data_IF_283224108055
#
_entry.id   IF_283224108055
#
_cell.length_a   1.000
_cell.length_b   1.000
_cell.length_c   1.000
_cell.angle_alpha   90.00
_cell.angle_beta   90.00
_cell.angle_gamma   90.00
#
_symmetry.space_group_name_H-M   'P 1'
#
loop_
_entity.id
_entity.type
_entity.pdbx_description
1 polymer ?
#
# COMPACT_ATOMS: atom_id res chain seq x y z
N UNK A 1 -12.01 -3.36 -20.09
CA UNK A 1 -12.94 -3.32 -18.96
C UNK A 1 -13.19 -4.39 -18.05
N UNK A 2 -12.89 -4.61 -17.55
CA UNK A 2 -13.04 -5.97 -16.72
C UNK A 2 -13.47 -5.57 -15.64
N UNK A 3 -14.93 -5.80 -14.99
CA UNK A 3 -15.38 -5.71 -13.90
C UNK A 3 -15.18 -6.65 -13.32
N UNK A 4 -14.21 -6.72 -12.38
CA UNK A 4 -14.83 -7.93 -11.32
C UNK A 4 -15.64 -7.76 -10.11
N UNK A 5 -15.70 -7.87 -9.18
CA UNK A 5 -16.62 -7.18 -7.94
C UNK A 5 -15.99 -6.72 -6.91
N UNK A 6 -15.11 -5.30 -7.26
CA UNK A 6 -14.09 -4.95 -6.87
C UNK A 6 -14.00 -4.14 -5.51
N UNK A 7 -15.13 -4.39 -5.04
CA UNK A 7 -15.29 -4.15 -3.52
C UNK A 7 -16.01 -5.00 -2.51
N UNK A 8 -15.39 -4.76 -1.58
CA UNK A 8 -15.83 -5.37 -0.39
C UNK A 8 -16.78 -4.36 0.54
N UNK A 9 -17.29 -5.82 1.28
CA UNK A 9 -18.79 -5.78 2.41
C UNK A 9 -18.16 -5.22 3.37
N UNK A 10 -18.60 -5.19 4.47
CA UNK A 10 -18.17 -5.07 6.12
C UNK A 10 -17.92 -6.46 6.32
N UNK A 11 -18.25 -7.25 5.79
CA UNK A 11 -18.53 -8.40 6.45
C UNK A 11 -16.77 -9.01 5.75
N UNK A 12 -16.74 -8.88 4.43
CA UNK A 12 -15.56 -9.29 4.22
C UNK A 12 -14.40 -8.71 4.82
N UNK A 13 -14.40 -7.30 5.37
CA UNK A 13 -13.57 -6.88 6.42
C UNK A 13 -13.30 -7.29 7.36
N UNK A 14 -14.57 -7.97 8.30
CA UNK A 14 -14.28 -8.81 9.34
C UNK A 14 -13.87 -9.52 9.51
N UNK A 15 -14.00 -10.06 8.03
CA UNK A 15 -13.22 -11.74 7.98
C UNK A 15 -12.13 -12.23 7.29
N UNK A 16 -11.63 -11.38 6.36
CA UNK A 16 -10.41 -11.20 6.15
C UNK A 16 -9.54 -10.41 6.49
N UNK A 17 -9.42 -9.11 7.73
CA UNK A 17 -8.63 -8.37 8.18
C UNK A 17 -8.85 -9.48 9.99
N UNK A 18 -9.23 -10.27 10.03
CA UNK A 18 -10.12 -11.06 11.51
C UNK A 18 -10.21 -9.79 12.42
N UNK A 19 -11.41 -8.89 12.06
CA UNK A 19 -11.32 -7.62 13.43
C UNK A 19 -12.80 -8.12 13.56
N UNK A 20 -12.76 -7.71 15.14
CA UNK A 20 -14.20 -7.73 15.34
C UNK A 20 -15.35 -6.30 14.99
N UNK A 21 -16.50 -6.95 14.86
CA UNK A 21 -17.55 -5.95 13.94
C UNK A 21 -17.67 -5.03 15.00
N UNK A 22 -17.50 -4.85 16.62
CA UNK A 22 -17.46 -3.41 17.25
C UNK A 22 -16.65 -2.26 17.08
N UNK A 23 -15.20 -3.36 17.09
CA UNK A 23 -14.07 -2.36 16.71
C UNK A 23 -13.90 -2.00 15.50
N UNK A 24 -14.64 -2.65 13.97
CA UNK A 24 -14.88 -1.81 12.99
C UNK A 24 -15.67 -0.81 13.10
N UNK A 25 -16.78 -0.44 13.64
CA UNK A 25 -17.51 0.44 13.96
C UNK A 25 -17.08 1.32 14.63
N UNK A 26 -16.30 1.12 15.37
CA UNK A 26 -15.03 2.24 16.23
C UNK A 26 -14.17 3.28 15.11
N UNK A 27 -13.51 2.00 14.22
CA UNK A 27 -12.58 2.72 13.40
C UNK A 27 -13.41 3.86 12.15
N UNK A 28 -14.60 2.79 11.60
CA UNK A 28 -15.64 3.74 10.80
C UNK A 28 -15.50 5.08 11.62
N UNK A 29 -16.25 5.08 12.55
CA UNK A 29 -16.72 6.45 13.18
C UNK A 29 -15.65 7.27 13.40
N UNK A 30 -14.52 6.53 13.66
CA UNK A 30 -13.13 7.84 13.96
C UNK A 30 -12.32 7.58 12.79
N UNK A 31 -12.78 7.47 11.34
CA UNK A 31 -12.21 7.76 9.97
C UNK A 31 -11.16 7.11 9.67
N UNK A 32 -10.88 5.98 11.05
CA UNK A 32 -9.27 4.94 10.43
C UNK A 32 -9.42 4.35 9.10
N UNK A 33 -11.11 3.74 8.65
CA UNK A 33 -11.59 3.31 7.40
C UNK A 33 -12.31 3.75 6.82
N UNK A 34 -12.42 4.02 5.75
CA UNK A 34 -13.05 5.01 4.46
C UNK A 34 -13.75 4.27 3.59
N UNK A 35 -15.39 3.75 3.44
CA UNK A 35 -15.53 3.40 2.68
C UNK A 35 -15.71 4.13 1.24
N UNK A 36 -15.50 3.60 -0.08
CA UNK A 36 -15.95 4.20 -1.73
C UNK A 36 -16.96 5.33 -1.42
N UNK A 37 -17.54 5.01 -1.12
CA UNK A 37 -18.81 5.39 -0.78
C UNK A 37 -20.36 5.00 0.04
N UNK A 38 -20.49 6.39 1.08
CA UNK A 38 -21.28 6.20 1.59
C UNK A 38 -22.76 6.31 1.45
N UNK A 39 -23.39 4.94 0.85
CA UNK A 39 -24.41 5.46 -0.10
C UNK A 39 -26.05 6.41 0.79
N UNK A 40 -25.91 7.04 0.01
CA UNK A 40 -27.04 8.34 0.66
C UNK A 40 -28.55 7.32 0.70
N UNK A 41 -28.48 7.08 2.18
CA UNK A 41 -30.05 6.69 1.96
C UNK A 41 -30.37 5.34 2.90
N UNK A 42 -31.26 5.04 4.12
CA UNK A 42 -31.68 3.72 4.77
C UNK A 42 -31.67 2.91 3.76
N UNK A 43 -30.69 1.58 4.34
CA UNK A 43 -30.24 0.31 4.20
C UNK A 43 -29.35 0.17 2.84
N UNK A 44 -28.04 0.91 2.32
CA UNK A 44 -27.31 1.23 1.34
C UNK A 44 -25.95 0.05 2.23
N UNK A 45 -25.62 -1.15 1.98
CA UNK A 45 -23.99 -1.64 2.29
C UNK A 45 -23.00 -0.84 1.76
N UNK A 46 -22.35 -0.47 3.04
CA UNK A 46 -20.97 0.01 2.61
C UNK A 46 -20.09 -0.68 1.79
N UNK A 47 -19.58 -0.25 0.44
CA UNK A 47 -18.26 -0.36 -0.30
C UNK A 47 -17.01 -0.14 0.21
N UNK A 48 -16.07 -0.68 0.03
CA UNK A 48 -14.46 -0.42 0.85
C UNK A 48 -14.02 -0.95 -0.55
N UNK A 49 -13.09 -0.68 -0.93
CA UNK A 49 -12.15 -0.94 -1.69
C UNK A 49 -10.95 -2.20 -1.31
N UNK A 50 -10.25 -3.18 -2.39
CA UNK A 50 -9.75 -3.77 -1.51
C UNK A 50 -8.17 -3.42 -0.53
N UNK A 51 -8.00 -2.10 -0.94
CA UNK A 51 -6.90 -1.67 0.38
C UNK A 51 -7.30 -1.19 1.74
N UNK A 52 -8.75 -0.90 1.85
CA UNK A 52 -9.12 -0.79 3.01
C UNK A 52 -9.28 -2.36 3.70
N UNK A 53 -9.97 -3.80 3.27
CA UNK A 53 -8.86 -4.44 3.71
C UNK A 53 -7.57 -4.47 4.28
N UNK A 54 -6.55 -4.32 3.29
CA UNK A 54 -5.42 -4.26 4.06
C UNK A 54 -4.77 -3.01 5.27
N UNK A 55 -5.24 -1.69 4.86
CA UNK A 55 -5.24 -1.36 6.21
C UNK A 55 -6.16 -1.67 7.75
N UNK A 56 -7.22 -2.35 7.26
CA UNK A 56 -7.57 -2.95 8.33
C UNK A 56 -6.84 -4.24 9.07
N UNK A 57 -6.10 -4.89 8.35
CA UNK A 57 -5.27 -6.17 8.48
C UNK A 57 -4.04 -5.46 9.29
N UNK A 58 -3.55 -4.25 8.77
CA UNK A 58 -2.74 -3.57 9.52
C UNK A 58 -2.85 -3.32 10.83
N UNK A 59 -4.20 -2.41 10.89
CA UNK A 59 -4.35 -1.82 12.12
C UNK A 59 -4.73 -3.12 12.99
N UNK A 60 -5.31 -3.97 12.33
CA UNK A 60 -5.78 -5.27 13.52
C UNK A 60 -4.37 -6.17 13.93
N UNK A 61 -3.05 -6.03 13.74
CA UNK A 61 -2.37 -6.31 14.16
C UNK A 61 -1.28 -5.53 14.69
N UNK A 62 -1.63 -4.15 14.55
CA UNK A 62 -1.13 -3.27 15.65
C UNK A 62 -2.01 -2.78 16.41
N UNK A 63 -3.22 -3.35 16.61
CA UNK A 63 -4.13 -3.45 18.18
C UNK A 63 -3.71 -5.09 18.77
N UNK A 64 -3.59 -5.47 18.79
CA UNK A 64 -3.06 -7.03 18.69
C UNK A 64 -1.91 -7.19 19.50
N UNK A 65 -0.78 -6.17 19.25
CA UNK A 65 0.60 -5.69 19.94
C UNK A 65 0.61 -5.13 20.89
N UNK A 66 -1.04 -3.78 21.16
CA UNK A 66 -0.89 -3.05 22.05
C UNK A 66 -0.82 -1.93 21.85
N UNK A 67 -0.87 -1.35 20.20
CA UNK A 67 -1.01 0.19 19.84
C UNK A 67 -2.37 0.80 20.42
N UNK A 68 -2.37 1.78 21.08
CA UNK A 68 -3.22 2.60 21.26
C UNK A 68 -3.87 3.30 20.18
N UNK A 69 -4.71 4.26 20.30
CA UNK A 69 -5.44 4.53 19.42
C UNK A 69 -5.33 5.67 18.69
N UNK A 70 -4.09 6.46 19.35
CA UNK A 70 -3.40 7.59 18.73
C UNK A 70 -2.71 7.02 17.12
N UNK A 71 -1.80 5.94 17.94
CA UNK A 71 -0.81 5.32 16.96
C UNK A 71 -1.45 4.72 15.98
N UNK A 72 -2.79 3.72 16.06
CA UNK A 72 -3.66 3.11 15.01
C UNK A 72 -4.35 4.37 14.22
N UNK A 73 -4.46 5.54 14.35
CA UNK A 73 -4.70 6.30 13.62
C UNK A 73 -3.61 7.29 12.79
N UNK A 74 -2.52 7.36 13.48
CA UNK A 74 -0.92 7.82 12.23
C UNK A 74 -0.85 6.85 11.23
N UNK A 75 -0.77 5.46 11.74
CA UNK A 75 -0.94 4.34 11.15
C UNK A 75 -1.85 4.53 9.65
N UNK A 76 -3.16 4.57 10.08
CA UNK A 76 -4.51 4.93 9.11
C UNK A 76 -4.11 6.24 7.89
N UNK A 77 -4.13 7.27 8.81
CA UNK A 77 -3.64 8.12 7.90
C UNK A 77 -2.19 8.07 7.25
N UNK A 78 -1.02 7.75 7.36
CA UNK A 78 -0.42 7.72 6.22
C UNK A 78 -0.76 6.55 5.68
N UNK A 79 -1.36 5.83 5.38
CA UNK A 79 -1.84 4.71 4.58
C UNK A 79 -2.84 5.12 3.72
N UNK A 80 -3.53 5.91 3.76
CA UNK A 80 -4.62 6.68 3.47
C UNK A 80 -4.08 7.59 2.45
N UNK A 81 -3.31 8.58 3.16
CA UNK A 81 -2.59 9.00 2.09
C UNK A 81 -2.10 9.25 1.50
N UNK A 82 -1.19 7.93 1.37
CA UNK A 82 -0.27 7.03 0.24
C UNK A 82 -1.18 6.87 -0.86
N UNK A 83 -2.17 6.15 -0.44
CA UNK A 83 -3.31 5.49 -1.50
C UNK A 83 -3.74 6.93 -2.19
N UNK A 84 -4.43 7.44 -1.05
CA UNK A 84 -5.15 9.09 -1.75
C UNK A 84 -3.72 9.99 -3.48
N UNK A 85 -2.85 9.39 -2.74
CA UNK A 85 -1.61 9.88 -3.61
C UNK A 85 -1.43 9.62 -4.97
N UNK A 86 -1.72 8.19 -4.79
CA UNK A 86 -1.18 7.23 -5.76
C UNK A 86 -2.28 7.64 -6.77
N UNK A 87 -3.48 7.55 -6.22
CA UNK A 87 -4.59 7.64 -6.73
C UNK A 87 -5.01 8.79 -8.06
N UNK A 88 -4.47 9.74 -7.65
CA UNK A 88 -4.03 10.95 -8.75
C UNK A 88 -4.05 10.52 -10.26
N UNK A 89 -2.62 9.76 -10.51
CA UNK A 89 -2.56 9.33 -11.61
C UNK A 89 -3.12 7.93 -12.17
N UNK A 90 -4.41 7.59 -11.62
CA UNK A 90 -5.55 6.73 -12.09
C UNK A 90 -5.17 5.62 -13.25
N UNK A 91 -4.19 5.32 -12.34
CA UNK A 91 -3.07 3.81 -13.19
C UNK A 91 -3.46 2.59 -12.23
N UNK A 92 -3.27 1.41 -12.71
CA UNK A 92 -3.22 0.40 -12.54
C UNK A 92 -2.01 0.00 -11.22
N UNK A 93 -2.49 -0.56 -10.00
CA UNK A 93 -1.01 -0.99 -8.95
C UNK A 93 -0.23 -1.47 -9.34
N UNK A 94 0.18 -2.35 -10.65
CA UNK A 94 0.86 -3.17 -11.01
C UNK A 94 2.02 -2.36 -11.83
N UNK A 95 1.76 -1.07 -11.83
CA UNK A 95 2.46 0.15 -12.54
C UNK A 95 3.67 1.06 -11.73
N UNK A 96 2.88 0.73 -10.52
CA UNK A 96 3.32 1.41 -9.53
C UNK A 96 5.04 1.50 -9.19
N UNK A 97 5.49 0.07 -9.14
CA UNK A 97 6.94 0.71 -9.02
C UNK A 97 8.11 1.19 -10.34
N UNK A 98 7.65 0.93 -11.64
CA UNK A 98 7.69 1.50 -12.82
C UNK A 98 7.33 3.05 -12.89
N UNK A 99 6.35 3.31 -12.16
CA UNK A 99 6.24 5.28 -11.76
C UNK A 99 7.27 5.32 -10.98
N UNK A 100 7.35 5.10 -9.91
CA UNK A 100 8.31 5.26 -8.82
C UNK A 100 9.67 5.06 -9.78
N UNK A 101 9.97 4.29 -10.20
CA UNK A 101 11.56 4.20 -11.08
C UNK A 101 11.24 5.58 -11.82
N UNK A 102 10.66 5.73 -12.99
CA UNK A 102 10.67 6.92 -13.40
C UNK A 102 10.67 8.51 -13.36
N UNK A 103 10.33 8.48 -12.05
CA UNK A 103 10.38 9.36 -11.20
C UNK A 103 11.47 10.01 -10.44
N UNK A 104 11.99 8.74 -10.22
CA UNK A 104 13.63 8.49 -9.44
C UNK A 104 14.69 8.44 -10.66
N UNK A 105 14.68 8.03 -11.87
CA UNK A 105 15.61 8.08 -12.77
C UNK A 105 14.89 8.01 -14.03
N UNK A 106 14.58 9.28 -14.19
CA UNK A 106 13.67 9.59 -15.33
C UNK A 106 14.43 9.04 -16.81
N UNK A 107 13.66 8.57 -17.96
CA UNK A 107 14.15 8.11 -19.51
C UNK A 107 15.36 6.73 -19.30
N UNK A 108 15.50 6.67 -18.23
CA UNK A 108 16.10 5.01 -18.05
C UNK A 108 15.71 3.85 -18.39
N UNK A 109 14.26 3.89 -18.47
CA UNK A 109 13.27 2.83 -19.17
C UNK A 109 14.10 1.45 -19.93
N UNK A 110 14.78 1.98 -21.13
CA UNK A 110 15.03 1.15 -21.91
C UNK A 110 16.55 0.31 -21.21
N UNK A 111 17.04 0.58 -20.62
CA UNK A 111 17.86 0.16 -19.60
C UNK A 111 17.82 -0.55 -18.54
N UNK A 112 16.61 -0.01 -18.14
CA UNK A 112 16.16 -0.90 -16.82
C UNK A 112 15.60 -2.16 -17.56
N UNK A 113 14.60 -2.37 -18.28
CA UNK A 113 14.25 -3.30 -19.26
C UNK A 113 15.31 -4.32 -19.95
N UNK A 114 16.35 -3.83 -20.15
CA UNK A 114 17.53 -4.55 -20.27
C UNK A 114 18.08 -4.98 -19.82
N UNK A 115 17.96 -4.48 -18.14
CA UNK A 115 18.20 -5.29 -17.17
C UNK A 115 17.73 -6.45 -16.90
N UNK A 116 16.22 -6.60 -16.62
CA UNK A 116 15.43 -7.04 -16.40
C UNK A 116 15.63 -8.63 -17.41
N UNK A 117 15.43 -8.13 -18.46
CA UNK A 117 15.82 -9.34 -19.15
C UNK A 117 17.27 -10.11 -19.15
N UNK A 118 18.51 -9.62 -19.00
CA UNK A 118 19.36 -10.37 -18.52
C UNK A 118 19.27 -10.98 -16.88
N UNK A 119 18.31 -10.37 -16.26
CA UNK A 119 18.07 -11.19 -14.91
C UNK A 119 17.47 -12.26 -15.38
N UNK A 120 16.49 -12.20 -16.21
CA UNK A 120 15.57 -13.14 -16.46
C UNK A 120 16.13 -14.26 -16.96
N UNK A 121 17.31 -14.14 -17.92
CA UNK A 121 17.96 -14.86 -18.67
C UNK A 121 19.46 -15.88 -17.96
N UNK A 122 19.63 -15.11 -16.46
CA UNK A 122 20.02 -16.08 -16.14
C UNK A 122 19.76 -16.50 -14.26
N UNK A 123 18.75 -16.29 -14.26
CA UNK A 123 17.96 -16.47 -12.55
C UNK A 123 16.40 -16.38 -13.46
N UNK A 124 15.71 -17.33 -14.40
CA UNK A 124 14.15 -17.27 -14.62
C UNK A 124 13.26 -17.55 -13.38
N UNK A 125 12.22 -16.69 -13.10
CA UNK A 125 11.48 -16.53 -11.73
C UNK A 125 10.29 -15.92 -12.61
N UNK A 126 8.93 -16.70 -12.14
CA UNK A 126 7.10 -16.54 -12.35
C UNK A 126 7.26 -14.90 -12.62
N UNK A 127 7.99 -14.33 -11.45
CA UNK A 127 7.49 -12.56 -11.57
C UNK A 127 8.57 -11.93 -12.43
N UNK A 128 9.92 -12.52 -12.76
CA UNK A 128 10.83 -11.71 -13.52
C UNK A 128 10.04 -11.81 -15.03
N UNK A 129 9.34 -12.92 -15.40
CA UNK A 129 9.12 -13.48 -16.60
C UNK A 129 7.75 -12.51 -16.91
N UNK A 130 6.64 -12.46 -15.47
CA UNK A 130 5.09 -11.32 -15.93
C UNK A 130 5.58 -9.63 -15.93
N UNK A 131 7.05 -9.72 -15.15
CA UNK A 131 7.92 -8.28 -15.46
C UNK A 131 7.81 -8.08 -17.09
N UNK A 132 8.58 -8.56 -17.24
CA UNK A 132 8.98 -8.68 -18.93
C UNK A 132 7.99 -8.40 -20.00
N UNK A 133 6.49 -9.54 -19.61
CA UNK A 133 5.55 -9.66 -20.70
C UNK A 133 4.68 -8.10 -20.33
N UNK A 134 4.70 -7.33 -19.24
CA UNK A 134 4.05 -6.54 -18.64
C UNK A 134 5.42 -5.03 -19.53
N UNK A 135 6.34 -5.36 -19.36
CA UNK A 135 7.45 -4.10 -20.23
C UNK A 135 7.12 -4.03 -21.60
N UNK A 136 6.54 -5.36 -22.28
CA UNK A 136 6.90 -5.41 -23.76
C UNK A 136 5.43 -5.28 -23.91
N UNK A 137 4.43 -4.58 -23.26
CA UNK A 137 3.07 -4.35 -23.92
C UNK A 137 3.20 -2.89 -24.47
N UNK A 138 2.20 -2.66 -25.80
CA UNK A 138 2.71 -1.64 -26.22
C UNK A 138 1.85 -0.88 -25.75
N UNK A 139 2.69 0.80 -25.70
CA UNK A 139 2.43 1.66 -24.60
C UNK A 139 2.27 1.88 -23.06
N UNK A 140 3.09 0.77 -22.87
CA UNK A 140 3.43 0.52 -21.30
C UNK A 140 4.08 2.07 -21.11
N UNK A 141 5.08 2.16 -21.80
CA UNK A 141 6.22 3.12 -21.50
C UNK A 141 5.13 4.81 -21.48
N UNK A 142 4.74 4.99 -22.22
CA UNK A 142 3.88 5.84 -22.30
C UNK A 142 3.19 6.18 -21.28
N UNK A 143 2.35 5.27 -21.10
CA UNK A 143 1.45 4.95 -19.51
C UNK A 143 1.83 5.17 -19.01
N UNK A 144 3.37 4.81 -18.20
CA UNK A 144 4.23 5.09 -16.76
C UNK A 144 4.58 6.24 -16.84
N UNK A 145 5.17 7.01 -17.94
CA UNK A 145 5.58 8.34 -18.03
C UNK A 145 4.44 9.27 -17.84
N UNK A 146 2.96 8.84 -18.32
CA UNK A 146 2.53 10.22 -18.22
C UNK A 146 1.77 10.18 -16.73
N UNK A 147 1.39 8.57 -15.81
CA UNK A 147 1.05 8.47 -14.72
C UNK A 147 2.54 8.95 -13.82
N UNK A 148 3.48 9.33 -14.08
CA UNK A 148 4.70 9.78 -13.25
C UNK A 148 4.94 11.03 -13.29
N UNK A 149 4.28 11.77 -14.52
CA UNK A 149 4.15 13.06 -14.54
C UNK A 149 3.24 13.91 -13.31
N UNK A 150 2.52 13.17 -13.30
CA UNK A 150 1.25 13.77 -12.38
C UNK A 150 2.25 14.04 -10.60
N UNK A 151 3.05 13.15 -10.71
CA UNK A 151 3.98 13.13 -8.97
C UNK A 151 4.64 13.71 -9.65
N UNK A 152 5.20 14.11 -7.94
CA UNK A 152 6.77 15.26 -7.47
C UNK A 152 7.77 14.11 -6.56
N UNK A 153 9.06 15.04 -6.51
CA UNK A 153 10.00 13.93 -5.66
C UNK A 153 9.43 13.82 -4.28
N UNK A 154 8.49 14.86 -3.64
CA UNK A 154 7.79 14.79 -2.18
C UNK A 154 6.92 13.54 -2.17
N UNK A 155 6.10 13.12 -3.35
CA UNK A 155 4.99 12.27 -3.28
C UNK A 155 5.91 10.39 -3.08
N UNK A 156 7.15 10.76 -3.41
CA UNK A 156 8.04 9.30 -3.74
C UNK A 156 7.65 8.33 -2.22
N UNK A 157 7.74 8.91 -0.91
CA UNK A 157 7.46 7.99 0.14
C UNK A 157 6.28 7.86 0.33
N UNK A 158 5.55 8.14 0.01
CA UNK A 158 3.82 8.03 -0.19
C UNK A 158 3.91 6.59 -1.32
N UNK A 159 4.12 7.08 -2.41
CA UNK A 159 4.35 5.81 -3.39
C UNK A 159 4.97 4.67 -2.89
N UNK A 160 6.06 4.76 -2.08
CA UNK A 160 7.15 3.48 -1.83
C UNK A 160 6.22 2.54 -0.51
N UNK A 161 5.35 3.73 0.08
CA UNK A 161 3.92 3.11 1.34
C UNK A 161 3.32 2.21 0.43
N UNK A 162 2.71 2.90 -0.51
CA UNK A 162 2.00 2.50 -1.57
C UNK A 162 2.26 0.53 -2.19
N UNK A 163 3.67 0.15 -2.43
CA UNK A 163 4.24 -0.55 -3.01
C UNK A 163 4.31 -1.55 -2.14
N UNK A 164 4.53 -1.29 -0.43
CA UNK A 164 5.02 -2.57 0.58
C UNK A 164 3.36 -2.46 1.03
N UNK A 165 2.56 -1.73 1.16
CA UNK A 165 1.22 -2.31 1.13
C UNK A 165 0.44 -2.84 0.64
N UNK A 166 0.67 -2.94 -0.85
CA UNK A 166 -0.05 -3.52 -2.07
C UNK A 166 1.07 -4.76 -2.55
N UNK A 167 1.98 -4.78 -2.09
CA UNK A 167 3.29 -6.08 -2.75
C UNK A 167 2.89 -7.00 -0.98
N UNK A 168 2.51 -6.51 0.01
CA UNK A 168 2.90 -7.16 0.62
C UNK A 168 4.24 -7.48 1.52
N UNK A 169 5.27 -6.68 1.42
CA UNK A 169 6.06 -6.38 2.01
C UNK A 169 6.75 -5.70 3.01
N UNK A 170 7.77 -6.13 3.68
CA UNK A 170 8.67 -5.81 4.26
C UNK A 170 7.70 -5.53 5.88
N UNK A 171 7.62 -4.32 6.69
CA UNK A 171 7.50 -3.72 7.76
C UNK A 171 7.15 -2.23 7.75
N UNK A 172 6.05 -1.93 8.56
CA UNK A 172 5.88 -0.57 8.84
C UNK A 172 6.30 -0.34 10.45
N UNK A 173 7.14 0.65 10.38
CA UNK A 173 7.56 0.93 11.72
C UNK A 173 7.02 2.23 12.26
N UNK A 174 5.77 2.08 13.48
CA UNK A 174 5.49 2.49 14.46
C UNK A 174 6.14 3.14 15.42
N UNK A 175 6.22 4.68 15.42
CA UNK A 175 7.15 4.92 17.07
C UNK A 175 6.71 6.25 17.25
N UNK A 176 6.31 6.37 18.50
CA UNK A 176 6.31 7.64 19.49
C UNK A 176 7.69 8.77 18.92
N UNK A 177 7.21 9.98 18.46
CA UNK A 177 8.66 10.72 18.26
C UNK A 177 8.68 11.55 19.53
N UNK A 178 9.30 11.72 20.69
CA UNK A 178 9.47 12.39 21.77
C UNK A 178 10.08 13.55 21.52
N UNK A 179 10.27 13.89 20.54
CA UNK A 179 10.69 15.49 20.12
C UNK A 179 9.23 16.11 19.23
N UNK A 180 8.44 15.84 19.11
CA UNK A 180 6.94 16.45 18.13
C UNK A 180 5.90 15.68 18.90
N UNK A 181 5.92 15.11 20.19
CA UNK A 181 4.92 14.52 20.67
C UNK A 181 3.99 13.88 20.24
N UNK A 182 4.33 13.08 19.28
CA UNK A 182 3.11 12.23 17.67
C UNK A 182 4.13 11.35 17.64
N UNK A 183 2.63 10.39 16.93
CA UNK A 183 3.44 8.93 16.54
C UNK A 183 3.76 9.12 15.11
N UNK A 184 4.58 8.61 14.89
CA UNK A 184 5.39 8.68 13.34
C UNK A 184 5.27 7.08 12.32
N UNK A 185 5.29 7.02 11.60
CA UNK A 185 5.21 5.43 10.29
C UNK A 185 6.30 6.01 9.72
N UNK A 186 6.96 4.82 9.35
CA UNK A 186 8.20 4.84 8.44
C UNK A 186 8.11 3.51 7.70
N UNK A 187 8.33 3.38 6.57
CA UNK A 187 8.93 2.04 5.71
C UNK A 187 10.21 1.22 6.27
N UNK A 188 10.15 0.41 6.06
CA UNK A 188 11.13 -0.45 6.16
C UNK A 188 11.60 -1.61 4.99
N UNK A 189 12.47 -1.74 4.05
CA UNK A 189 12.35 -3.02 3.08
C UNK A 189 12.46 -4.08 3.77
N UNK A 190 13.19 -4.31 4.68
CA UNK A 190 13.87 -5.30 5.40
C UNK A 190 14.57 -5.01 6.86
N UNK A 191 14.37 -5.65 7.73
CA UNK A 191 15.38 -5.74 8.76
C UNK A 191 16.87 -6.29 8.52
N UNK A 192 17.43 -5.80 7.69
CA UNK A 192 19.17 -5.98 7.56
C UNK A 192 19.61 -5.07 8.70
N UNK A 193 19.64 -5.01 9.27
CA UNK A 193 20.58 -4.45 10.61
C UNK A 193 20.22 -2.78 10.47
N UNK A 194 19.89 -2.21 9.61
CA UNK A 194 19.63 -0.86 9.71
C UNK A 194 19.43 -0.54 11.04
N UNK A 195 19.78 0.90 11.83
CA UNK A 195 18.98 1.32 13.13
C UNK A 195 17.46 1.93 12.84
N UNK A 196 16.56 1.00 13.97
CA UNK A 196 15.48 1.73 14.09
C UNK A 196 15.24 3.38 14.28
N UNK A 197 14.57 3.84 13.75
CA UNK A 197 14.87 5.37 14.22
C UNK A 197 14.10 5.77 15.64
N UNK A 198 13.89 4.89 16.68
CA UNK A 198 13.73 5.12 18.41
C UNK A 198 13.47 3.64 19.13
N UNK A 199 14.53 3.65 20.03
CA UNK A 199 14.69 2.51 20.88
C UNK A 199 13.04 1.84 21.48
N UNK A 200 12.02 2.23 20.83
CA UNK A 200 10.76 1.80 21.55
C UNK A 200 10.54 2.47 19.79
N UNK A 201 10.29 1.13 18.94
CA UNK A 201 9.63 1.10 18.03
C UNK A 201 8.51 -0.11 17.92
N UNK A 202 7.53 -0.47 17.34
CA UNK A 202 6.65 -1.24 16.65
C UNK A 202 6.69 -1.61 15.27
N UNK A 203 7.23 -3.12 14.88
CA UNK A 203 7.44 -3.41 13.62
C UNK A 203 6.01 -4.35 13.19
N UNK A 204 5.48 -3.96 12.23
CA UNK A 204 4.21 -4.42 11.83
C UNK A 204 4.68 -5.21 10.64
N UNK A 205 5.01 -6.60 10.51
CA UNK A 205 5.40 -7.46 9.61
C UNK A 205 3.94 -6.97 8.43
N UNK A 206 4.21 -7.03 6.79
CA UNK A 206 3.23 -7.24 6.01
C UNK A 206 3.03 -8.15 5.29
N UNK A 207 3.51 -9.33 5.81
CA UNK A 207 3.39 -10.75 5.13
C UNK A 207 2.40 -11.25 4.70
N UNK A 208 1.64 -11.25 5.78
CA UNK A 208 -0.11 -11.43 6.21
C UNK A 208 -0.67 -10.40 5.27
N UNK A 209 -0.48 -9.74 4.34
CA UNK A 209 -1.56 -9.20 3.14
C UNK A 209 -1.54 -10.23 1.88
N UNK A 210 -0.20 -10.66 1.83
CA UNK A 210 0.02 -11.82 0.88
C UNK A 210 -1.37 -12.79 0.38
N UNK A 211 -1.64 -13.20 1.83
CA UNK A 211 -3.12 -13.75 2.17
C UNK A 211 -4.61 -13.53 1.51
N UNK A 212 -4.69 -11.80 1.12
CA UNK A 212 -5.44 -10.91 1.26
C UNK A 212 -5.98 -11.04 -0.53
N UNK A 213 -6.89 -10.71 -1.11
CA UNK A 213 -7.35 -10.78 -2.02
C UNK A 213 -6.40 -9.42 -2.74
N UNK A 214 -6.10 -9.26 -4.09
CA UNK A 214 -5.67 -7.81 -4.72
C UNK A 214 -6.71 -6.97 -5.74
#
# INVERSE_FOLDING_TARGET
MIMTNDHHSRSDIVQLAKVENDVLTVWLRQGLIRPIDAGVGRGKSLRFDPYQVRIARVLADGRGVGLNGDALRAIADALQTAIQTFAKADAHPRLLSSIIEEIEAPGHFQDNFASIRRLAANRPSDELTDLLEMYEQDGFEETVKKAAAVFSVEDLDNLWLCVQLFDAEGYLVAYWDIHNGLWKVERHATLDGSRLPSAACILLDLSPLADLPE
#
